data_IF_719483817064
#
_entry.id   IF_719483817064
#
_cell.length_a   1.000
_cell.length_b   1.000
_cell.length_c   1.000
_cell.angle_alpha   90.00
_cell.angle_beta   90.00
_cell.angle_gamma   90.00
#
_symmetry.space_group_name_H-M   'P 1'
#
loop_
_entity.id
_entity.type
_entity.pdbx_description
1 polymer ?
#
# COMPACT_ATOMS: atom_id res chain seq x y z
N UNK A 1 -25.16 -4.59 -7.93
CA UNK A 1 -24.51 -4.44 -9.39
C UNK A 1 -22.72 -5.07 -9.30
N UNK A 2 -22.92 -6.29 -9.45
CA UNK A 2 -21.12 -6.68 -9.59
C UNK A 2 -21.15 -6.91 -11.11
N UNK A 3 -19.93 -6.36 -11.75
CA UNK A 3 -19.50 -6.72 -12.71
C UNK A 3 -18.17 -7.48 -13.12
N UNK A 4 -18.59 -8.76 -13.11
CA UNK A 4 -17.99 -9.73 -13.74
C UNK A 4 -16.92 -10.02 -14.46
N UNK A 5 -15.46 -10.42 -14.62
CA UNK A 5 -14.96 -10.56 -15.59
C UNK A 5 -14.66 -12.59 -16.08
N UNK A 6 -14.75 -12.27 -17.07
CA UNK A 6 -14.96 -13.88 -18.16
C UNK A 6 -14.50 -15.29 -17.88
N UNK A 7 -13.54 -15.45 -16.33
CA UNK A 7 -12.91 -16.39 -15.69
C UNK A 7 -13.95 -17.08 -14.27
N UNK A 8 -14.71 -16.46 -13.94
CA UNK A 8 -15.48 -16.84 -12.75
C UNK A 8 -14.96 -16.87 -11.19
N UNK A 9 -13.64 -16.32 -11.00
CA UNK A 9 -12.94 -15.91 -9.92
C UNK A 9 -13.22 -14.69 -9.42
N UNK A 10 -13.83 -14.73 -8.38
CA UNK A 10 -14.33 -13.56 -7.09
C UNK A 10 -12.50 -13.06 -6.77
N UNK A 11 -12.04 -11.84 -7.41
CA UNK A 11 -10.59 -12.09 -7.09
C UNK A 11 -10.67 -11.65 -5.53
N UNK A 12 -9.77 -12.29 -5.12
CA UNK A 12 -9.01 -12.23 -3.32
C UNK A 12 -8.49 -11.18 -3.10
N UNK A 13 -8.69 -10.29 -2.78
CA UNK A 13 -8.36 -8.91 -2.20
C UNK A 13 -6.22 -9.06 -1.97
N UNK A 14 -6.21 -10.20 -2.06
CA UNK A 14 -4.88 -10.38 -1.56
C UNK A 14 -4.01 -11.21 -2.49
N UNK A 15 -4.68 -11.54 -3.90
CA UNK A 15 -3.98 -12.12 -4.95
C UNK A 15 -4.19 -11.09 -5.85
N UNK A 16 -3.64 -10.19 -5.57
CA UNK A 16 -2.69 -8.79 -6.45
C UNK A 16 -1.96 -9.85 -7.05
N UNK A 17 -2.04 -9.55 -8.40
CA UNK A 17 -0.88 -10.21 -9.42
C UNK A 17 0.25 -9.63 -9.09
N UNK A 18 1.14 -10.84 -8.53
CA UNK A 18 2.62 -10.64 -8.73
C UNK A 18 3.22 -10.04 -9.75
N UNK A 19 3.19 -8.91 -10.12
CA UNK A 19 3.88 -8.12 -11.15
C UNK A 19 5.50 -8.31 -10.72
N UNK A 20 6.23 -8.93 -11.28
CA UNK A 20 7.62 -8.79 -11.20
C UNK A 20 8.51 -7.51 -11.37
N UNK A 21 7.09 -6.53 -12.48
CA UNK A 21 8.09 -5.12 -12.77
C UNK A 21 8.11 -4.49 -11.58
N UNK A 22 8.64 -4.74 -9.99
CA UNK A 22 9.06 -4.28 -8.99
C UNK A 22 10.08 -3.04 -9.48
N UNK A 23 9.22 -1.65 -8.94
CA UNK A 23 9.59 -0.46 -9.34
C UNK A 23 10.74 -0.31 -8.50
N UNK A 24 11.63 -0.43 -7.54
CA UNK A 24 12.44 0.19 -6.64
C UNK A 24 13.71 0.55 -7.47
N UNK A 25 13.64 0.08 -8.99
CA UNK A 25 14.57 0.53 -10.13
C UNK A 25 14.77 1.96 -10.11
N UNK A 26 13.80 2.25 -10.02
CA UNK A 26 13.04 3.87 -10.76
C UNK A 26 13.26 4.49 -9.37
N UNK A 27 13.33 4.80 -7.86
CA UNK A 27 13.15 5.48 -7.14
C UNK A 27 14.40 5.69 -7.18
N UNK A 28 15.77 5.09 -7.70
CA UNK A 28 16.97 5.40 -7.12
C UNK A 28 17.57 6.54 -8.76
N UNK A 29 16.54 6.36 -9.87
CA UNK A 29 16.86 6.99 -10.92
C UNK A 29 16.50 8.31 -11.56
N UNK A 30 15.26 8.38 -10.69
CA UNK A 30 14.30 9.73 -10.67
C UNK A 30 14.20 10.67 -9.35
N UNK A 31 14.96 10.19 -8.28
CA UNK A 31 13.99 10.95 -6.99
C UNK A 31 13.04 11.00 -7.08
N UNK A 32 11.96 10.51 -7.53
CA UNK A 32 10.82 10.94 -7.71
C UNK A 32 9.48 9.62 -7.49
N UNK A 33 8.76 9.63 -6.19
CA UNK A 33 7.77 8.58 -6.43
C UNK A 33 6.90 8.52 -7.54
N UNK A 34 6.51 7.65 -8.25
CA UNK A 34 5.85 7.56 -9.28
C UNK A 34 4.01 7.87 -8.75
N UNK A 35 3.87 9.11 -9.84
CA UNK A 35 2.71 10.28 -9.70
C UNK A 35 1.15 8.95 -10.14
N UNK A 36 1.45 7.86 -10.74
CA UNK A 36 0.25 6.42 -10.53
C UNK A 36 -0.05 6.30 -9.36
N UNK A 37 1.08 5.76 -8.63
CA UNK A 37 0.87 5.23 -7.52
C UNK A 37 1.22 6.06 -6.18
N UNK A 38 1.08 7.30 -6.32
CA UNK A 38 0.34 8.81 -5.13
C UNK A 38 -1.15 8.52 -5.46
N UNK A 39 -1.42 8.67 -6.52
CA UNK A 39 -2.86 8.35 -6.96
C UNK A 39 -3.50 7.18 -6.48
N UNK A 40 -2.92 6.29 -6.37
CA UNK A 40 -3.41 5.10 -5.53
C UNK A 40 -4.17 5.31 -4.53
N UNK A 41 -2.78 5.58 -3.83
CA UNK A 41 -2.67 5.78 -2.56
C UNK A 41 -4.00 7.19 -2.11
N UNK A 42 -4.20 7.69 -2.50
CA UNK A 42 -5.04 8.93 -2.33
C UNK A 42 -6.33 8.14 -2.77
N UNK A 43 -6.65 7.71 -3.82
CA UNK A 43 -7.71 6.71 -4.21
C UNK A 43 -8.24 5.69 -3.30
N UNK A 44 -7.47 5.03 -2.33
CA UNK A 44 -7.42 4.16 -1.17
C UNK A 44 -7.83 4.64 -0.26
N UNK A 45 -7.29 5.86 0.55
CA UNK A 45 -7.43 6.62 1.59
C UNK A 45 -8.92 7.56 1.57
N UNK A 46 -9.04 8.31 0.35
CA UNK A 46 -10.16 8.79 0.46
C UNK A 46 -11.69 7.45 -0.37
N UNK A 47 -11.59 6.47 0.03
CA UNK A 47 -12.43 5.23 0.23
C UNK A 47 -12.18 4.70 1.57
N UNK A 48 -11.65 5.41 2.57
CA UNK A 48 -11.30 4.68 3.52
C UNK A 48 -11.04 3.41 4.01
N UNK A 49 -10.04 3.32 2.75
CA UNK A 49 -9.07 1.66 2.30
C UNK A 49 -7.91 1.31 3.38
N UNK A 50 -7.99 2.25 4.43
CA UNK A 50 -6.25 2.47 4.47
C UNK A 50 -5.31 1.70 4.76
N UNK A 51 -5.80 -0.01 4.72
CA UNK A 51 -4.53 -1.02 4.95
C UNK A 51 -4.14 -1.60 3.51
N UNK A 52 -5.23 -1.08 2.37
CA UNK A 52 -4.40 -1.01 1.00
C UNK A 52 -4.18 0.32 0.44
N UNK A 53 -3.88 1.12 1.08
CA UNK A 53 -2.53 2.15 0.56
C UNK A 53 -1.94 2.25 1.67
N UNK A 54 -1.21 1.53 2.49
CA UNK A 54 -0.30 1.40 3.09
C UNK A 54 0.15 -0.11 3.05
N UNK A 55 -0.56 -1.12 2.31
CA UNK A 55 0.04 -2.00 1.38
C UNK A 55 0.84 -1.79 0.21
N UNK A 56 0.10 -0.80 -0.49
CA UNK A 56 0.36 -0.72 -1.84
C UNK A 56 2.09 0.28 -1.68
N UNK A 57 2.06 1.19 -0.98
CA UNK A 57 3.10 1.72 -0.01
C UNK A 57 4.39 0.98 -0.31
N UNK A 58 4.31 -0.05 0.81
CA UNK A 58 5.08 -1.11 0.91
C UNK A 58 5.04 -2.43 -0.04
N UNK A 59 4.65 -2.56 -1.29
CA UNK A 59 4.66 -2.77 -2.29
C UNK A 59 5.59 -2.11 -3.28
N UNK A 60 5.25 -1.20 -3.50
CA UNK A 60 5.99 -0.17 -4.51
C UNK A 60 7.47 0.01 -3.96
N UNK A 61 7.33 0.27 -2.34
CA UNK A 61 9.10 0.83 -1.98
C UNK A 61 9.94 -0.85 -1.65
N UNK A 62 9.42 -1.84 -2.15
CA UNK A 62 10.16 -3.04 -1.96
C UNK A 62 10.13 -3.74 -0.70
N UNK A 63 8.96 -3.16 0.50
CA UNK A 63 9.23 -3.85 1.78
C UNK A 63 8.62 -4.98 1.87
N UNK A 64 9.86 -6.18 1.70
CA UNK A 64 8.84 -6.93 1.93
C UNK A 64 8.48 -7.67 3.33
N UNK A 65 9.15 -6.98 4.62
CA UNK A 65 8.58 -7.08 5.91
C UNK A 65 7.18 -6.58 5.90
N UNK A 66 7.24 -4.80 5.65
CA UNK A 66 6.22 -4.43 5.74
C UNK A 66 4.90 -5.15 5.08
N UNK A 67 5.44 -5.82 3.99
CA UNK A 67 4.10 -5.86 2.81
C UNK A 67 3.81 -7.30 3.51
N UNK A 68 4.19 -8.26 4.20
CA UNK A 68 3.97 -9.46 4.64
C UNK A 68 2.92 -9.19 6.24
N UNK A 69 3.23 -7.99 6.67
CA UNK A 69 3.14 -7.56 7.99
C UNK A 69 0.96 -6.88 7.58
N UNK A 70 1.40 -6.29 6.40
CA UNK A 70 0.16 -5.53 5.68
C UNK A 70 -0.99 -6.70 5.27
N UNK A 71 -0.38 -7.70 4.72
CA UNK A 71 -1.55 -8.69 4.38
C UNK A 71 -1.73 -9.80 5.54
N UNK A 72 -1.13 -9.78 6.55
CA UNK A 72 -1.82 -10.27 7.68
C UNK A 72 -3.10 -9.49 8.63
N UNK A 73 -2.44 -7.91 8.27
CA UNK A 73 -3.28 -7.33 9.39
C UNK A 73 -4.69 -7.24 8.15
N UNK A 74 -4.56 -7.50 7.08
CA UNK A 74 -5.66 -7.18 6.32
C UNK A 74 -6.51 -8.59 6.14
N UNK A 75 -5.86 -9.66 6.48
CA UNK A 75 -6.65 -10.88 6.78
C UNK A 75 -7.53 -11.08 8.04
N UNK A 76 -6.36 -10.74 9.57
CA UNK A 76 -7.47 -10.47 10.68
C UNK A 76 -8.84 -9.13 10.33
N UNK A 77 -8.44 -8.33 9.65
CA UNK A 77 -9.31 -7.49 9.83
C UNK A 77 -10.78 -8.35 9.24
N UNK A 78 -10.16 -8.83 7.59
CA UNK A 78 -11.34 -9.35 6.96
C UNK A 78 -12.11 -10.33 7.99
N UNK A 79 -11.39 -11.13 8.73
CA UNK A 79 -11.79 -12.31 9.25
C UNK A 79 -12.84 -11.67 10.49
N UNK A 80 -12.33 -10.69 11.20
CA UNK A 80 -12.92 -10.42 12.38
C UNK A 80 -14.35 -9.40 12.22
N UNK A 81 -14.21 -8.88 10.70
CA UNK A 81 -15.22 -8.07 10.24
C UNK A 81 -15.14 -6.79 10.80
N UNK A 82 -14.19 -6.57 11.77
CA UNK A 82 -13.79 -4.96 12.37
C UNK A 82 -12.09 -5.19 12.44
N UNK A 83 -11.53 -3.49 12.26
CA UNK A 83 -10.43 -3.16 13.03
C UNK A 83 -10.00 -2.86 14.45
N UNK A 84 -9.46 -4.14 15.05
CA UNK A 84 -9.10 -3.85 16.43
C UNK A 84 -8.28 -2.27 16.58
N UNK A 85 -8.16 -1.79 17.73
CA UNK A 85 -7.20 -0.43 17.94
C UNK A 85 -5.81 -1.14 17.73
N UNK A 86 -5.47 -2.44 18.31
CA UNK A 86 -4.02 -2.54 18.47
C UNK A 86 -3.69 -2.87 16.79
N UNK A 87 -4.58 -3.05 15.91
CA UNK A 87 -4.25 -3.35 14.52
C UNK A 87 -3.82 -2.03 14.02
N UNK A 88 -4.48 -1.26 14.00
CA UNK A 88 -4.86 0.42 13.55
C UNK A 88 -3.25 0.98 14.00
N UNK A 89 -3.35 0.65 15.49
CA UNK A 89 -1.25 1.45 15.92
C UNK A 89 -0.31 0.53 15.18
N UNK A 90 -0.64 -0.83 15.13
CA UNK A 90 0.35 -1.07 13.94
C UNK A 90 0.62 -0.93 12.34
N UNK A 91 -0.61 -0.69 11.88
CA UNK A 91 -0.82 -0.08 10.44
C UNK A 91 0.00 1.20 10.49
N UNK A 92 -0.37 1.71 11.65
CA UNK A 92 0.58 3.28 11.89
C UNK A 92 1.96 3.50 12.07
N UNK A 93 2.32 2.68 12.48
CA UNK A 93 3.70 2.58 12.81
C UNK A 93 4.78 1.89 11.48
N UNK A 94 3.78 1.02 11.04
CA UNK A 94 4.40 0.41 9.71
C UNK A 94 4.14 2.10 8.61
N UNK A 95 3.42 2.59 8.19
CA UNK A 95 3.34 3.91 7.57
C UNK A 95 4.32 4.78 7.73
N UNK A 96 4.01 5.43 9.00
CA UNK A 96 5.55 5.77 9.46
C UNK A 96 6.93 5.61 9.55
N UNK A 97 7.51 4.07 9.59
CA UNK A 97 8.60 3.84 8.98
C UNK A 97 8.68 3.72 7.31
N UNK A 98 7.49 3.22 6.73
CA UNK A 98 7.55 3.88 5.32
C UNK A 98 7.79 4.83 4.58
N UNK A 99 7.16 5.94 5.00
CA UNK A 99 6.88 7.40 4.84
C UNK A 99 8.65 7.78 5.22
N UNK A 100 9.23 7.61 6.18
CA UNK A 100 10.55 8.09 7.30
C UNK A 100 11.70 7.40 6.23
N UNK A 101 11.46 6.17 5.20
CA UNK A 101 12.30 5.36 4.32
C UNK A 101 12.30 6.02 3.50
N UNK A 102 11.10 6.81 2.79
CA UNK A 102 11.00 7.64 1.35
C UNK A 102 11.77 8.66 1.96
N UNK A 103 11.37 9.46 2.59
CA UNK A 103 11.94 11.08 3.13
C UNK A 103 13.64 10.71 2.86
N UNK A 104 14.13 9.51 3.79
CA UNK A 104 15.99 9.13 4.20
C UNK A 104 16.12 8.50 2.64
N UNK A 105 15.53 8.77 1.63
CA UNK A 105 15.74 7.93 0.47
C UNK A 105 15.89 9.40 -0.83
N UNK A 106 15.77 10.71 0.02
CA UNK A 106 15.71 11.98 -0.89
C UNK A 106 14.38 11.76 -1.76
N UNK A 107 13.48 11.37 -1.26
CA UNK A 107 12.21 11.96 -2.65
C UNK A 107 12.01 13.09 -2.24
N UNK A 108 11.88 13.47 -4.00
CA UNK A 108 11.86 15.02 -4.00
C UNK A 108 10.11 15.70 -4.02
N UNK A 109 9.63 14.58 -4.18
CA UNK A 109 7.58 14.60 -4.00
C UNK A 109 7.54 14.14 -2.96
N UNK A 110 8.28 14.42 -1.97
CA UNK A 110 8.15 13.52 -0.79
C UNK A 110 6.87 13.92 0.29
N UNK A 111 6.23 15.83 0.10
CA UNK A 111 4.96 16.37 0.53
C UNK A 111 3.39 15.52 -0.30
N UNK A 112 3.60 15.34 -1.69
CA UNK A 112 2.92 14.83 -2.29
C UNK A 112 2.45 13.48 -1.96
N UNK A 113 3.34 12.76 -1.84
CA UNK A 113 2.87 10.76 -1.48
C UNK A 113 2.47 10.80 0.18
N UNK A 114 3.11 12.20 1.00
CA UNK A 114 2.77 12.12 2.50
C UNK A 114 1.52 12.81 2.56
N UNK A 115 0.81 13.89 1.94
CA UNK A 115 -0.24 14.30 1.53
C UNK A 115 -1.27 13.06 1.15
N UNK A 116 -1.31 12.12 0.87
CA UNK A 116 -2.31 10.98 -0.05
C UNK A 116 -2.53 10.16 1.13
N UNK A 117 -2.44 10.22 2.56
CA UNK A 117 -2.71 9.28 3.18
C UNK A 117 -3.84 9.98 4.38
#
# INVERSE_FOLDING_TARGET
MSITNNNGYIADPLDIPVNDNYHYANLSKTKMFPESDIREIEYHTHFNAHNLSVLHLARVIDNKPAFKIMKAIITIHETLGYMPPGLMEVRREILEKLLMLCKCAGIENYDALNGAF
#
